data_IF_762197646751
#
_entry.id   IF_762197646751
#
_cell.length_a   1.000
_cell.length_b   1.000
_cell.length_c   1.000
_cell.angle_alpha   90.00
_cell.angle_beta   90.00
_cell.angle_gamma   90.00
#
_symmetry.space_group_name_H-M   'P 1'
#
loop_
_entity.id
_entity.type
_entity.pdbx_description
1 polymer ?
#
# COMPACT_ATOMS: atom_id res chain seq x y z
N UNK A 1 2.07 12.44 -9.51
CA UNK A 1 1.24 11.49 -8.10
C UNK A 1 1.58 12.04 -6.87
N UNK A 2 3.01 11.36 -6.45
CA UNK A 2 3.63 11.34 -5.20
C UNK A 2 4.88 12.22 -5.32
N UNK A 3 4.52 13.71 -5.59
CA UNK A 3 5.58 14.59 -6.11
C UNK A 3 5.14 15.30 -4.51
N UNK A 4 3.85 16.01 -4.04
CA UNK A 4 3.78 16.18 -3.08
C UNK A 4 4.40 15.93 -1.54
N UNK A 5 4.76 14.34 -1.69
CA UNK A 5 5.01 13.51 -0.44
C UNK A 5 6.76 13.65 -0.71
N UNK A 6 7.74 13.82 -1.93
CA UNK A 6 9.01 13.61 -1.89
C UNK A 6 9.58 15.19 -1.45
N UNK A 7 8.21 16.48 -2.16
CA UNK A 7 9.14 17.64 -1.96
C UNK A 7 9.93 18.03 -3.26
N UNK A 8 9.96 19.35 -3.68
CA UNK A 8 9.99 19.53 -4.77
C UNK A 8 10.93 19.83 -5.17
N UNK A 9 12.68 19.02 -4.51
CA UNK A 9 14.33 19.24 -4.84
C UNK A 9 14.43 17.43 -5.71
N UNK A 10 13.43 16.46 -5.54
CA UNK A 10 13.57 16.00 -6.03
C UNK A 10 12.68 14.66 -6.89
N UNK A 11 12.65 13.80 -7.60
CA UNK A 11 11.38 13.13 -8.47
C UNK A 11 11.71 11.38 -8.28
N UNK A 12 10.19 10.96 -8.37
CA UNK A 12 10.36 9.84 -7.90
C UNK A 12 11.57 8.40 -9.07
N UNK A 13 11.82 9.42 -10.06
CA UNK A 13 12.68 8.55 -10.70
C UNK A 13 14.00 8.61 -9.90
N UNK A 14 14.45 9.80 -9.69
CA UNK A 14 16.05 9.96 -8.97
C UNK A 14 15.97 9.06 -7.42
N UNK A 15 14.73 9.17 -6.35
CA UNK A 15 14.52 8.26 -5.25
C UNK A 15 15.04 6.94 -5.60
N UNK A 16 14.19 6.47 -6.83
CA UNK A 16 14.10 5.04 -7.31
C UNK A 16 15.72 4.93 -7.87
N UNK A 17 16.28 5.47 -8.37
CA UNK A 17 17.50 5.22 -8.93
C UNK A 17 18.97 5.07 -7.73
N UNK A 18 18.30 5.97 -7.05
CA UNK A 18 19.32 6.24 -5.21
C UNK A 18 18.91 5.03 -4.59
N UNK A 19 18.29 4.18 -4.87
CA UNK A 19 17.76 3.14 -3.95
C UNK A 19 16.84 3.49 -2.88
N UNK A 20 15.43 4.46 -2.79
CA UNK A 20 15.00 5.10 -1.51
C UNK A 20 13.92 4.53 -1.73
N UNK A 21 13.29 4.10 -2.50
CA UNK A 21 12.02 3.39 -2.64
C UNK A 21 12.08 2.12 -2.29
N UNK A 22 10.80 1.60 -1.47
CA UNK A 22 10.80 0.27 -1.04
C UNK A 22 9.19 -0.26 -1.44
N UNK A 23 9.25 -1.54 -1.93
CA UNK A 23 8.11 -1.98 -2.25
C UNK A 23 7.29 -3.10 -1.23
N UNK A 24 6.43 -2.70 -0.55
CA UNK A 24 5.84 -4.36 -0.05
C UNK A 24 4.71 -4.53 -0.54
N UNK A 25 5.09 -5.58 -1.43
CA UNK A 25 3.91 -6.61 -1.75
C UNK A 25 3.25 -7.63 -1.54
N UNK A 26 1.79 -7.68 -1.32
CA UNK A 26 1.48 -8.72 -0.85
C UNK A 26 0.46 -9.65 -1.64
N UNK A 27 1.19 -9.57 -3.01
CA UNK A 27 0.38 -10.27 -4.21
C UNK A 27 0.12 -11.81 -3.79
N UNK A 28 0.92 -12.35 -2.86
CA UNK A 28 0.70 -13.80 -2.39
C UNK A 28 -0.84 -14.17 -2.21
N UNK A 29 -1.66 -12.69 -1.37
CA UNK A 29 -2.90 -12.83 -0.77
C UNK A 29 -3.95 -12.89 -2.50
N UNK A 30 -3.87 -12.65 -3.38
CA UNK A 30 -4.47 -12.29 -4.47
C UNK A 30 -5.39 -13.59 -5.04
N UNK A 31 -6.22 -13.82 -4.77
CA UNK A 31 -7.09 -14.77 -5.11
C UNK A 31 -7.56 -16.14 -4.34
N UNK A 32 -6.96 -15.60 -2.56
CA UNK A 32 -7.19 -16.89 -1.47
C UNK A 32 -8.78 -16.55 -1.56
N UNK A 33 -9.22 -17.52 -1.54
CA UNK A 33 -10.52 -17.75 -0.55
C UNK A 33 -10.98 -17.12 0.50
N UNK A 34 -12.02 -16.54 0.61
CA UNK A 34 -12.81 -15.74 2.13
C UNK A 34 -13.56 -16.46 2.55
N UNK A 35 -13.64 -16.44 3.87
CA UNK A 35 -14.54 -17.28 4.51
C UNK A 35 -15.87 -16.36 5.09
N UNK A 36 -16.98 -16.73 6.33
CA UNK A 36 -17.88 -16.00 5.99
C UNK A 36 -17.53 -15.86 7.90
N UNK A 37 -18.13 -15.06 8.88
CA UNK A 37 -17.90 -14.82 10.20
C UNK A 37 -19.61 -14.15 10.64
N UNK A 38 -20.37 -15.44 11.07
CA UNK A 38 -21.54 -15.21 11.86
C UNK A 38 -22.12 -14.97 10.82
N UNK A 39 -22.18 -15.47 9.37
CA UNK A 39 -23.41 -15.55 8.69
C UNK A 39 -22.26 -14.23 7.53
N UNK A 40 -21.53 -13.19 7.90
CA UNK A 40 -20.95 -12.20 7.04
C UNK A 40 -20.02 -12.84 6.05
N UNK A 41 -19.89 -12.17 4.70
CA UNK A 41 -18.67 -12.73 4.15
C UNK A 41 -17.49 -11.68 4.94
N UNK A 42 -16.56 -12.08 4.58
CA UNK A 42 -15.04 -11.59 5.06
C UNK A 42 -14.53 -11.23 3.68
N UNK A 43 -13.33 -10.07 3.77
CA UNK A 43 -13.14 -9.84 2.25
C UNK A 43 -11.16 -9.30 2.87
N UNK A 44 -10.82 -9.44 1.75
CA UNK A 44 -9.06 -9.64 1.17
C UNK A 44 -8.68 -8.84 0.57
N UNK A 45 -7.48 -7.94 0.85
CA UNK A 45 -7.06 -7.44 -0.45
C UNK A 45 -5.97 -7.97 -0.68
N UNK A 46 -5.14 -7.57 -2.05
CA UNK A 46 -3.63 -7.92 -2.03
C UNK A 46 -2.69 -6.47 -2.12
N UNK A 47 -2.79 -5.92 -1.52
CA UNK A 47 -2.13 -4.31 -1.84
C UNK A 47 -0.42 -4.28 -2.53
N UNK A 48 -0.88 -3.11 -2.88
CA UNK A 48 0.91 -2.76 -3.27
C UNK A 48 0.78 -1.43 -2.48
N UNK A 49 2.22 -1.77 -1.74
CA UNK A 49 2.51 -0.44 -0.44
C UNK A 49 3.96 0.26 -1.06
N UNK A 50 3.63 1.33 -1.75
CA UNK A 50 5.07 2.23 -2.07
C UNK A 50 5.46 2.95 -1.12
N UNK A 51 6.89 2.54 -0.59
CA UNK A 51 7.45 3.41 0.57
C UNK A 51 8.68 4.48 0.25
N UNK A 52 8.80 5.16 0.68
CA UNK A 52 10.10 6.40 0.47
C UNK A 52 10.70 6.67 1.93
N UNK A 53 12.11 6.17 2.08
CA UNK A 53 12.96 6.59 2.96
C UNK A 53 13.14 8.17 2.72
N UNK A 54 13.03 8.99 3.29
CA UNK A 54 12.67 10.16 3.71
C UNK A 54 14.29 10.69 3.74
N UNK A 55 14.82 11.86 3.48
CA UNK A 55 15.98 12.27 3.92
C UNK A 55 16.61 12.71 5.41
N UNK A 56 15.39 12.51 6.03
CA UNK A 56 15.68 12.44 7.43
C UNK A 56 15.60 11.26 8.27
N UNK A 57 15.50 9.63 7.63
CA UNK A 57 15.87 9.19 7.58
C UNK A 57 14.26 7.56 8.25
N UNK A 58 13.49 8.62 7.76
CA UNK A 58 11.59 8.04 7.95
C UNK A 58 11.50 7.23 6.81
N UNK A 59 11.03 5.85 6.97
CA UNK A 59 10.78 4.96 6.23
C UNK A 59 8.93 5.53 6.20
N UNK A 60 8.53 6.44 5.24
CA UNK A 60 6.94 6.76 4.77
C UNK A 60 5.78 6.39 3.77
N UNK A 61 4.97 5.89 4.05
CA UNK A 61 4.16 5.16 2.72
C UNK A 61 3.93 6.10 1.81
N UNK A 62 3.99 6.08 0.77
CA UNK A 62 3.53 7.46 -0.37
C UNK A 62 2.77 6.83 -1.04
N UNK A 63 2.78 5.79 -1.46
CA UNK A 63 0.88 6.02 -2.08
C UNK A 63 0.46 3.59 -2.38
N UNK A 64 -0.21 3.34 -2.32
CA UNK A 64 -0.92 2.65 -1.72
C UNK A 64 -2.20 1.87 -3.08
N UNK A 65 -1.99 0.83 -3.97
CA UNK A 65 -2.99 0.41 -4.35
C UNK A 65 -3.28 -1.11 -3.87
N UNK A 66 -4.93 -1.23 -3.82
CA UNK A 66 -5.43 -2.50 -3.16
C UNK A 66 -5.45 -3.43 -3.24
N UNK A 67 -5.43 -3.53 -4.87
CA UNK A 67 -5.22 -4.38 -5.87
C UNK A 67 -4.05 -5.23 -6.69
N UNK A 68 -3.28 -5.86 -7.12
CA UNK A 68 -2.52 -6.12 -7.72
C UNK A 68 -2.28 -5.49 -9.19
N UNK A 69 -4.07 -5.95 -9.59
CA UNK A 69 -4.17 -5.12 -11.38
C UNK A 69 -4.68 -3.70 -10.67
N UNK A 70 -4.03 -2.66 -12.01
CA UNK A 70 -4.18 -1.22 -12.16
C UNK A 70 -5.67 -1.69 -13.19
N UNK A 71 -6.58 -0.62 -12.48
CA UNK A 71 -7.75 -0.03 -13.53
C UNK A 71 -9.00 0.94 -12.67
N UNK A 72 -9.65 0.80 -13.34
CA UNK A 72 -10.87 2.06 -13.33
C UNK A 72 -11.28 2.00 -11.70
N UNK A 73 -11.36 0.72 -11.27
CA UNK A 73 -11.65 0.46 -9.74
C UNK A 73 -11.06 -0.08 -8.37
N UNK A 74 -9.68 0.32 -9.08
CA UNK A 74 -8.16 -0.10 -8.61
C UNK A 74 -7.36 1.05 -7.95
N UNK A 75 -8.05 2.37 -7.32
CA UNK A 75 -7.11 3.83 -7.33
C UNK A 75 -5.96 3.16 -6.80
N UNK A 76 -4.74 4.10 -7.04
CA UNK A 76 -3.71 4.38 -5.89
C UNK A 76 -4.30 5.29 -5.06
N UNK A 77 -4.31 5.05 -3.99
CA UNK A 77 -4.29 6.10 -2.51
C UNK A 77 -3.21 6.89 -2.26
N UNK A 78 -3.28 8.52 -1.95
CA UNK A 78 -1.92 9.00 -1.66
C UNK A 78 -2.21 9.63 -0.30
N UNK A 79 -1.31 10.37 0.14
CA UNK A 79 -1.47 10.83 1.46
C UNK A 79 -2.26 11.53 1.64
N UNK A 80 -2.34 12.55 0.62
CA UNK A 80 -3.25 14.01 0.39
C UNK A 80 -4.77 13.76 -0.42
N UNK A 81 -5.10 12.17 0.15
CA UNK A 81 -6.27 12.25 -0.42
C UNK A 81 -7.76 12.29 0.34
N UNK A 82 -7.16 13.19 1.47
CA UNK A 82 -8.25 12.76 2.28
C UNK A 82 -7.69 12.20 3.61
N UNK A 83 -8.32 12.68 5.14
CA UNK A 83 -8.02 11.80 5.77
C UNK A 83 -8.31 10.22 6.26
N UNK A 84 -9.62 10.66 5.82
CA UNK A 84 -10.18 8.95 5.80
C UNK A 84 -10.26 7.85 5.15
N UNK A 85 -9.97 8.03 3.37
CA UNK A 85 -9.51 7.52 2.57
C UNK A 85 -8.04 7.07 2.55
N UNK A 86 -7.08 7.75 3.13
CA UNK A 86 -5.21 7.11 3.63
C UNK A 86 -5.74 6.16 4.63
N UNK A 87 -6.83 6.82 5.34
CA UNK A 87 -5.95 5.47 6.71
C UNK A 87 -6.63 4.32 6.57
N UNK A 88 -8.05 4.54 6.08
CA UNK A 88 -8.45 3.01 5.33
C UNK A 88 -7.33 2.34 4.05
N UNK A 89 -7.03 2.97 3.41
CA UNK A 89 -6.06 2.41 2.79
C UNK A 89 -4.61 1.98 3.46
N UNK A 90 -4.16 2.71 4.24
CA UNK A 90 -3.42 1.94 5.24
C UNK A 90 -3.63 0.79 6.10
N UNK A 91 -5.07 0.94 6.81
CA UNK A 91 -5.31 -0.09 7.13
C UNK A 91 -5.80 -1.73 6.57
N UNK A 92 -6.01 -1.75 5.14
CA UNK A 92 -6.19 -2.84 4.43
C UNK A 92 -4.51 -3.35 3.97
N UNK A 93 -3.62 -2.28 4.23
CA UNK A 93 -2.16 -3.00 3.87
C UNK A 93 -2.00 -3.68 5.37
N UNK A 94 -2.10 -3.24 6.84
CA UNK A 94 -2.07 -3.89 8.03
C UNK A 94 -2.92 -4.56 8.04
N UNK A 95 -4.00 -4.87 7.35
CA UNK A 95 -4.56 -6.74 7.56
C UNK A 95 -4.11 -7.73 6.78
N UNK A 96 -3.70 -6.91 5.30
CA UNK A 96 -3.37 -7.77 4.70
C UNK A 96 -1.77 -8.46 5.62
N UNK A 97 -0.93 -7.56 5.67
CA UNK A 97 0.39 -7.78 6.32
C UNK A 97 0.13 -9.23 7.49
N UNK A 98 -0.91 -8.45 8.46
CA UNK A 98 -1.46 -9.45 9.18
C UNK A 98 -1.75 -10.69 9.09
N UNK A 99 -2.52 -10.86 7.59
CA UNK A 99 -2.85 -12.37 7.56
C UNK A 99 -1.69 -13.08 6.59
N UNK A 100 -0.87 -11.89 6.00
CA UNK A 100 0.60 -13.09 5.57
C UNK A 100 1.54 -13.42 6.86
N UNK A 101 1.42 -12.74 8.13
CA UNK A 101 2.46 -12.92 8.62
C UNK A 101 1.83 -13.78 9.50
N UNK A 102 0.91 -14.25 10.23
CA UNK A 102 -0.14 -15.54 10.61
C UNK A 102 -0.11 -17.03 9.44
N UNK A 103 -0.17 -16.45 8.54
CA UNK A 103 -0.34 -17.52 7.53
C UNK A 103 1.09 -18.30 6.87
N UNK A 104 1.88 -17.58 7.49
CA UNK A 104 3.85 -18.12 6.71
C UNK A 104 4.85 -17.65 7.20
N UNK A 105 4.57 -16.65 8.17
CA UNK A 105 5.95 -16.47 8.59
C UNK A 105 6.07 -16.90 10.31
#
# INVERSE_FOLDING_TARGET
>A
MVAPSLGPSTSLQREMEGGRLFLADYGLLEGLPTGSLGGEPQFLAAPLCLLWLSHRGDLLPIAIQLSQHAGPHAPIFLPGDGHWGWTLAKLWVRLAHFTLHEMVT
#
